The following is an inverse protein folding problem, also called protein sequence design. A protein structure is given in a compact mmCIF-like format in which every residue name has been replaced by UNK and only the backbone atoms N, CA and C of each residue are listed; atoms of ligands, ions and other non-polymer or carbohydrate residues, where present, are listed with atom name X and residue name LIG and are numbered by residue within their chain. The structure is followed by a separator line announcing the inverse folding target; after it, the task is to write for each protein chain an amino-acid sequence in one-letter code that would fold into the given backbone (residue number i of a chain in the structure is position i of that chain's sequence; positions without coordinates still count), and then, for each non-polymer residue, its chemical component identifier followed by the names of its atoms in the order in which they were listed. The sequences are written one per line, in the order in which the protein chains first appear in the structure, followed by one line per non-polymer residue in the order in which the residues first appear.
data_IF_205389551675
#
_entry.id   IF_205389551675
#
_cell.length_a   1.000
_cell.length_b   1.000
_cell.length_c   1.000
_cell.angle_alpha   90.00
_cell.angle_beta   90.00
_cell.angle_gamma   90.00
#
_symmetry.space_group_name_H-M   'P 1'
#
loop_
_entity.id
_entity.type
_entity.pdbx_description
1 polymer ?
#
# COMPACT_ATOMS: atom_id res chain seq x y z
N UNK A 1 -15.73 9.53 7.33
CA UNK A 1 -14.40 8.65 7.60
C UNK A 1 -14.37 7.95 6.40
N UNK A 2 -15.36 7.07 6.06
CA UNK A 2 -15.31 6.17 4.44
C UNK A 2 -14.56 7.12 3.42
N UNK A 3 -15.42 8.13 3.80
CA UNK A 3 -15.01 9.27 2.36
C UNK A 3 -13.52 9.76 2.32
N UNK A 4 -12.84 9.25 3.58
CA UNK A 4 -11.04 9.67 3.71
C UNK A 4 -10.84 8.83 3.34
N UNK A 5 -10.87 7.85 3.90
CA UNK A 5 -9.97 6.36 3.52
C UNK A 5 -10.39 5.19 2.79
N UNK A 6 -11.35 5.24 2.18
CA UNK A 6 -11.90 4.62 1.46
C UNK A 6 -12.32 5.23 -0.29
N UNK A 7 -11.68 6.91 -0.43
CA UNK A 7 -11.40 7.15 -1.68
C UNK A 7 -10.81 7.20 -2.42
N UNK A 8 -10.70 6.00 -3.11
CA UNK A 8 -9.68 5.25 -4.31
C UNK A 8 -10.74 4.28 -4.81
N UNK A 9 -10.03 3.71 -6.37
CA UNK A 9 -11.18 3.00 -7.29
C UNK A 9 -10.10 1.51 -7.53
N UNK A 10 -11.16 0.90 -8.00
CA UNK A 10 -10.87 -0.14 -8.76
C UNK A 10 -11.46 -0.40 -10.02
N UNK A 11 -10.26 0.19 -10.60
CA UNK A 11 -10.78 1.12 -12.42
C UNK A 11 -11.79 1.85 -12.16
N UNK A 12 -12.98 1.61 -12.75
CA UNK A 12 -14.20 2.50 -12.17
C UNK A 12 -14.97 2.67 -11.12
N UNK A 13 -14.70 1.54 -10.12
CA UNK A 13 -15.77 1.20 -8.78
C UNK A 13 -15.07 1.57 -8.07
N UNK A 14 -15.53 2.78 -7.29
CA UNK A 14 -15.43 3.50 -5.94
C UNK A 14 -15.13 2.68 -5.11
N UNK A 15 -14.17 2.27 -4.20
CA UNK A 15 -14.28 1.65 -3.13
C UNK A 15 -15.23 2.35 -1.93
N UNK A 16 -15.45 3.33 -1.71
CA UNK A 16 -16.13 3.77 -0.65
C UNK A 16 -17.47 3.08 -1.10
N UNK A 17 -18.24 2.82 -2.28
CA UNK A 17 -19.19 2.59 -2.61
C UNK A 17 -19.57 0.95 -2.56
N UNK A 18 -18.46 0.23 -2.72
CA UNK A 18 -18.26 -1.45 -2.18
C UNK A 18 -18.31 -1.39 -0.74
N UNK A 19 -17.29 0.09 0.34
CA UNK A 19 -17.48 -0.29 1.76
C UNK A 19 -18.77 0.76 2.18
N UNK A 20 -19.74 0.33 1.73
CA UNK A 20 -20.93 1.47 2.23
C UNK A 20 -22.10 0.74 1.71
N UNK A 21 -22.24 0.44 0.58
CA UNK A 21 -23.47 -0.39 -0.01
C UNK A 21 -23.49 -1.13 -0.69
N UNK A 22 -22.65 -2.36 -0.60
CA UNK A 22 -22.58 -3.57 -1.22
C UNK A 22 -21.94 -4.50 -0.41
N UNK A 23 -22.63 -4.66 0.52
CA UNK A 23 -22.32 -5.16 2.17
C UNK A 23 -22.64 -6.73 1.67
N UNK A 24 -23.33 -7.21 1.02
CA UNK A 24 -23.89 -8.08 -0.01
C UNK A 24 -22.87 -9.35 -1.00
N UNK A 25 -21.68 -8.42 -1.52
CA UNK A 25 -21.10 -8.83 -2.32
C UNK A 25 -20.16 -10.01 -2.08
N UNK A 26 -19.75 -10.41 -1.48
CA UNK A 26 -18.83 -11.75 -0.95
C UNK A 26 -20.29 -12.85 -0.05
N UNK A 27 -21.39 -12.29 -0.10
CA UNK A 27 -22.38 -13.40 0.49
C UNK A 27 -22.44 -12.65 2.06
N UNK A 28 -24.14 -12.87 2.58
CA UNK A 28 -24.29 -12.43 3.59
C UNK A 28 -25.21 -10.94 3.89
N UNK A 29 -26.48 -10.89 4.04
CA UNK A 29 -26.44 -9.54 4.21
C UNK A 29 -28.04 -9.72 4.81
N UNK A 30 -28.30 -9.41 6.28
CA UNK A 30 -29.08 -9.44 7.44
C UNK A 30 -29.04 -7.86 7.51
N UNK A 31 -27.55 -6.95 7.31
CA UNK A 31 -27.04 -5.89 7.71
C UNK A 31 -27.40 -4.71 6.80
N UNK A 32 -27.76 -3.65 7.40
CA UNK A 32 -28.27 -2.06 6.03
C UNK A 32 -26.90 -1.53 6.19
N UNK A 33 -27.03 -1.13 5.28
CA UNK A 33 -26.10 -0.13 4.55
C UNK A 33 -26.09 1.24 5.55
N UNK A 34 -26.96 1.64 6.15
CA UNK A 34 -27.26 2.87 7.08
C UNK A 34 -27.16 1.89 8.07
N UNK A 35 -27.59 1.43 8.87
CA UNK A 35 -26.93 0.70 10.54
C UNK A 35 -25.53 0.31 10.62
N UNK A 36 -24.27 0.14 9.24
CA UNK A 36 -22.89 0.51 9.33
C UNK A 36 -22.52 1.16 9.75
N UNK A 37 -22.95 2.46 9.24
CA UNK A 37 -22.42 3.91 8.83
C UNK A 37 -22.79 4.38 10.04
N UNK A 38 -24.10 4.25 10.65
CA UNK A 38 -24.47 4.53 12.17
C UNK A 38 -23.44 4.22 13.47
N UNK A 39 -23.31 2.87 13.35
CA UNK A 39 -22.38 2.00 14.01
C UNK A 39 -21.16 2.41 14.04
N UNK A 40 -20.38 2.56 12.72
CA UNK A 40 -19.05 3.35 12.42
C UNK A 40 -19.29 4.79 12.93
N UNK A 41 -19.92 5.46 13.25
CA UNK A 41 -20.19 6.75 13.59
C UNK A 41 -20.37 6.76 15.30
N UNK A 42 -20.65 5.71 15.59
CA UNK A 42 -21.29 5.63 16.88
C UNK A 42 -19.72 4.64 17.60
N UNK A 43 -19.19 4.22 17.13
CA UNK A 43 -18.19 3.62 17.60
C UNK A 43 -17.40 4.63 18.14
N UNK A 44 -16.78 5.87 18.76
CA UNK A 44 -16.26 6.44 19.40
C UNK A 44 -14.75 6.97 18.45
N UNK A 45 -14.36 7.95 19.18
CA UNK A 45 -13.19 8.84 18.53
C UNK A 45 -12.13 8.12 18.49
N UNK A 46 -11.67 6.44 19.22
CA UNK A 46 -10.71 6.23 19.11
C UNK A 46 -11.08 5.11 17.90
N UNK A 47 -11.68 4.77 17.66
CA UNK A 47 -11.98 3.71 16.42
C UNK A 47 -11.78 4.73 15.18
N UNK A 48 -12.05 5.79 15.40
CA UNK A 48 -12.03 6.90 13.91
C UNK A 48 -10.91 7.37 13.95
N UNK A 49 -9.82 7.28 14.58
CA UNK A 49 -8.88 7.67 14.73
C UNK A 49 -7.96 6.95 13.28
N UNK A 50 -6.76 8.33 12.41
CA UNK A 50 -6.36 7.50 11.14
C UNK A 50 -5.58 6.33 11.81
N UNK A 51 -4.17 6.04 12.87
CA UNK A 51 -3.78 5.00 12.97
C UNK A 51 -4.73 4.05 13.13
N UNK A 52 -5.73 3.68 13.29
CA UNK A 52 -6.55 2.55 13.53
C UNK A 52 -7.76 2.30 12.19
N UNK A 53 -7.06 1.90 11.40
CA UNK A 53 -7.89 2.21 10.38
C UNK A 53 -8.30 0.97 9.89
N UNK A 54 -7.02 0.32 10.08
CA UNK A 54 -6.84 -1.52 9.54
C UNK A 54 -7.88 -2.21 10.98
N UNK A 55 -7.93 -1.63 12.36
CA UNK A 55 -8.65 -2.08 13.26
C UNK A 55 -9.92 -1.97 13.67
N UNK A 56 -10.36 -0.88 13.07
CA UNK A 56 -11.75 -0.27 12.48
C UNK A 56 -12.38 -0.90 11.54
N UNK A 57 -11.44 -1.35 10.60
CA UNK A 57 -12.07 -2.38 9.44
C UNK A 57 -12.36 -3.79 10.22
N UNK A 58 -11.57 -4.41 11.08
CA UNK A 58 -11.27 -5.76 11.16
C UNK A 58 -12.40 -5.70 12.47
N UNK A 59 -13.21 -4.83 13.16
CA UNK A 59 -13.78 -4.85 14.68
C UNK A 59 -15.43 -4.74 13.76
N UNK A 60 -15.23 -3.89 13.20
CA UNK A 60 -16.49 -2.83 12.75
C UNK A 60 -17.43 -3.09 11.47
N UNK A 61 -16.55 -3.42 10.65
CA UNK A 61 -16.86 -3.73 9.10
C UNK A 61 -16.49 -5.05 8.60
N UNK A 62 -15.46 -5.87 9.10
CA UNK A 62 -15.27 -7.46 8.76
C UNK A 62 -16.67 -8.34 9.50
N UNK A 63 -17.27 -8.49 9.96
CA UNK A 63 -18.63 -8.87 10.86
C UNK A 63 -19.21 -8.82 9.79
N UNK A 64 -19.64 -7.68 9.06
CA UNK A 64 -20.50 -7.36 8.08
C UNK A 64 -20.51 -7.96 6.48
N UNK A 65 -19.16 -8.61 6.57
CA UNK A 65 -18.82 -8.90 5.08
C UNK A 65 -18.16 -10.17 5.24
N UNK A 66 -17.85 -11.02 4.40
CA UNK A 66 -17.18 -12.31 4.39
C UNK A 66 -15.82 -11.70 3.83
N UNK A 67 -15.62 -11.32 4.72
CA UNK A 67 -13.86 -10.78 4.52
C UNK A 67 -13.41 -10.67 5.88
N UNK A 68 -12.15 -11.56 6.21
CA UNK A 68 -11.49 -11.79 7.24
C UNK A 68 -10.79 -10.52 7.80
N UNK A 69 -10.14 -9.61 7.06
CA UNK A 69 -9.71 -8.35 7.71
C UNK A 69 -9.46 -7.38 6.49
N UNK A 70 -9.42 -6.17 6.53
CA UNK A 70 -9.29 -5.00 5.25
C UNK A 70 -8.28 -5.42 4.21
N UNK A 71 -7.20 -6.34 4.28
CA UNK A 71 -6.22 -6.78 3.30
C UNK A 71 -7.04 -7.54 2.69
N UNK A 72 -7.96 -8.67 2.91
CA UNK A 72 -8.61 -10.08 2.55
C UNK A 72 -9.97 -9.06 1.48
N UNK A 73 -10.36 -8.12 2.22
CA UNK A 73 -11.27 -7.44 1.54
C UNK A 73 -10.75 -6.41 0.54
N UNK A 74 -9.72 -5.52 0.49
CA UNK A 74 -8.73 -5.08 -0.55
C UNK A 74 -8.30 -5.92 -1.88
N UNK A 75 -8.12 -7.01 -1.62
CA UNK A 75 -8.22 -8.26 -2.56
C UNK A 75 -8.79 -8.76 -3.36
N UNK A 76 -10.08 -9.10 -2.56
CA UNK A 76 -11.08 -9.81 -2.96
C UNK A 76 -11.63 -8.36 -3.68
N UNK A 77 -11.82 -7.54 -3.55
CA UNK A 77 -12.15 -6.63 -4.70
C UNK A 77 -11.56 -6.00 -5.49
N UNK A 78 -10.30 -6.44 -5.49
CA UNK A 78 -9.24 -6.05 -6.45
C UNK A 78 -9.68 -7.49 -7.66
N UNK A 79 -9.40 -8.70 -6.90
CA UNK A 79 -10.16 -9.59 -7.94
C UNK A 79 -10.89 -9.91 -8.61
N UNK A 80 -12.62 -9.15 -8.08
CA UNK A 80 -13.30 -8.80 -8.65
C UNK A 80 -13.47 -7.67 -9.80
N UNK A 81 -12.90 -6.57 -9.78
CA UNK A 81 -12.69 -6.04 -10.75
C UNK A 81 -11.47 -5.64 -11.74
N UNK A 82 -10.38 -5.92 -11.03
CA UNK A 82 -9.20 -5.73 -11.97
C UNK A 82 -8.69 -7.47 -12.18
N UNK A 83 -9.20 -8.02 -12.27
CA UNK A 83 -8.20 -9.76 -12.61
C UNK A 83 -7.45 -9.65 -12.87
N UNK A 84 -6.71 -8.12 -13.79
CA UNK A 84 -5.98 -8.57 -14.84
C UNK A 84 -4.52 -7.75 -14.11
N UNK A 85 -4.71 -7.64 -12.89
CA UNK A 85 -3.61 -6.98 -12.15
C UNK A 85 -3.20 -7.96 -10.59
N UNK A 86 -2.03 -7.87 -10.39
CA UNK A 86 -1.21 -7.91 -9.37
C UNK A 86 -1.83 -7.44 -8.19
N UNK A 87 -1.61 -7.90 -6.95
CA UNK A 87 -2.22 -7.05 -5.93
C UNK A 87 -1.18 -5.81 -5.65
N UNK A 88 -0.12 -6.02 -5.81
CA UNK A 88 1.24 -4.67 -5.79
C UNK A 88 0.87 -4.00 -7.12
N UNK A 89 0.75 -4.24 -8.63
CA UNK A 89 0.37 -3.54 -9.53
C UNK A 89 -0.36 -2.94 -9.29
N UNK A 90 -1.64 -3.22 -9.41
CA UNK A 90 -3.01 -2.44 -8.86
C UNK A 90 -2.60 -1.19 -7.47
N UNK A 91 -1.96 -1.39 -6.23
CA UNK A 91 -1.48 -1.09 -5.67
C UNK A 91 -0.72 0.34 -6.35
N UNK A 92 0.31 0.30 -7.42
CA UNK A 92 1.69 0.90 -7.53
C UNK A 92 0.59 2.06 -8.56
N UNK A 93 -0.27 1.61 -9.32
CA UNK A 93 -1.18 2.16 -10.12
C UNK A 93 -2.40 3.68 -9.51
N UNK A 94 -2.84 2.78 -8.31
CA UNK A 94 -3.75 3.71 -7.59
C UNK A 94 -3.48 4.73 -6.68
N UNK A 95 -2.13 4.57 -6.03
CA UNK A 95 -1.39 5.46 -5.02
C UNK A 95 -0.70 6.07 -5.94
N UNK A 96 -0.79 7.47 -5.18
CA UNK A 96 -0.07 8.70 -6.00
C UNK A 96 1.46 9.10 -5.60
N UNK A 97 1.90 7.91 -4.63
CA UNK A 97 2.95 7.77 -3.99
C UNK A 97 3.85 7.38 -5.22
N UNK A 98 5.34 7.82 -5.51
CA UNK A 98 6.43 7.67 -6.61
C UNK A 98 7.03 6.16 -5.92
N UNK A 99 6.88 5.31 -6.44
CA UNK A 99 7.16 3.73 -5.97
C UNK A 99 8.35 3.50 -6.83
N UNK A 100 9.65 3.16 -6.10
CA UNK A 100 10.99 2.23 -6.86
C UNK A 100 10.83 1.51 -5.91
N UNK A 101 10.73 0.12 -6.98
CA UNK A 101 11.22 -1.27 -6.42
C UNK A 101 12.56 -1.88 -7.25
N UNK A 102 13.58 -1.67 -6.62
CA UNK A 102 14.89 -1.95 -7.26
C UNK A 102 15.20 -3.53 -6.81
N UNK A 103 14.98 -4.24 -8.01
CA UNK A 103 15.22 -5.91 -7.61
C UNK A 103 16.95 -6.34 -7.89
N UNK A 104 17.23 -7.01 -7.01
CA UNK A 104 18.87 -7.61 -7.00
C UNK A 104 18.98 -7.36 -8.40
N UNK A 105 20.24 -7.70 -8.75
CA UNK A 105 21.17 -8.12 -10.33
C UNK A 105 21.54 -9.49 -10.46
N UNK A 106 21.27 -10.04 -8.90
CA UNK A 106 21.67 -11.44 -8.53
C UNK A 106 20.74 -12.53 -9.02
N UNK A 107 20.52 -13.41 -10.05
CA UNK A 107 19.36 -14.12 -10.52
C UNK A 107 18.86 -14.90 -9.60
N UNK A 108 19.03 -15.49 -8.95
CA UNK A 108 18.74 -16.34 -8.02
C UNK A 108 17.64 -15.36 -6.65
N UNK A 109 18.37 -14.23 -6.38
CA UNK A 109 17.62 -13.52 -5.53
C UNK A 109 16.38 -12.42 -6.14
N UNK A 110 17.04 -12.19 -7.27
CA UNK A 110 15.91 -11.35 -7.93
C UNK A 110 14.80 -11.90 -8.29
N UNK A 111 14.69 -13.53 -8.78
CA UNK A 111 13.49 -14.55 -9.16
C UNK A 111 13.06 -14.45 -7.35
N UNK A 112 13.63 -14.96 -6.36
CA UNK A 112 12.85 -14.98 -5.48
C UNK A 112 12.05 -13.51 -5.37
N UNK A 113 12.35 -12.57 -5.23
CA UNK A 113 11.75 -10.94 -4.92
C UNK A 113 10.41 -10.89 -6.05
N UNK A 114 11.04 -11.73 -7.29
CA UNK A 114 9.54 -11.22 -7.95
C UNK A 114 7.87 -12.66 -7.93
N UNK A 115 8.23 -12.89 -6.76
CA UNK A 115 7.04 -14.10 -6.33
C UNK A 115 6.21 -13.60 -4.95
N UNK A 116 5.43 -12.70 -5.93
CA UNK A 116 4.38 -12.03 -5.26
C UNK A 116 3.98 -12.97 -3.58
N UNK A 117 3.48 -11.99 -3.08
CA UNK A 117 3.32 -12.77 -1.37
C UNK A 117 4.29 -13.17 -0.51
N UNK A 118 5.09 -13.82 -1.49
CA UNK A 118 6.23 -14.82 -0.53
C UNK A 118 7.09 -13.42 0.79
N UNK A 119 7.55 -14.01 1.62
CA UNK A 119 8.16 -12.81 2.31
C UNK A 119 9.32 -12.17 1.72
N UNK A 120 9.86 -12.93 0.52
CA UNK A 120 10.98 -11.91 -0.13
C UNK A 120 10.43 -11.06 -1.58
N UNK A 121 9.22 -11.06 -1.75
CA UNK A 121 8.72 -9.61 -2.21
C UNK A 121 8.87 -8.70 -2.21
N UNK A 122 9.88 -8.36 -3.10
CA UNK A 122 9.51 -6.58 -3.18
C UNK A 122 8.95 -5.93 -3.50
N UNK A 123 7.56 -6.28 -3.55
CA UNK A 123 6.28 -5.72 -3.87
C UNK A 123 6.17 -4.60 -2.54
N UNK A 124 5.74 -3.37 -2.82
CA UNK A 124 5.36 -2.64 -1.17
C UNK A 124 4.59 -3.04 -0.93
N UNK A 125 2.96 -3.54 -2.04
CA UNK A 125 2.11 -3.71 -1.26
C UNK A 125 2.67 -5.09 -0.36
N UNK A 126 2.93 -6.30 -1.22
CA UNK A 126 3.15 -7.16 -0.31
C UNK A 126 3.62 -6.89 1.25
N UNK A 127 4.93 -6.22 1.29
CA UNK A 127 5.50 -5.73 2.12
C UNK A 127 4.81 -5.32 3.60
N UNK A 128 3.76 -4.02 2.98
CA UNK A 128 3.08 -3.38 3.58
C UNK A 128 1.74 -4.68 4.20
N UNK A 129 1.53 -5.12 3.78
CA UNK A 129 0.16 -6.27 4.13
C UNK A 129 0.82 -7.37 4.69
N UNK A 130 2.42 -7.69 5.15
CA UNK A 130 3.21 -8.77 5.73
C UNK A 130 2.61 -8.71 7.15
N UNK A 131 2.40 -10.01 7.59
CA UNK A 131 2.06 -9.75 8.89
C UNK A 131 3.31 -9.55 10.31
N UNK A 132 4.74 -9.40 9.66
CA UNK A 132 5.57 -8.93 10.38
C UNK A 132 4.86 -7.25 10.13
N UNK A 133 4.89 -6.78 9.61
CA UNK A 133 5.17 -5.24 9.31
C UNK A 133 4.17 -4.94 10.47
N UNK A 134 5.37 -3.70 10.79
CA UNK A 134 4.65 -3.16 12.06
C UNK A 134 3.48 -2.06 11.97
N UNK A 135 3.47 -1.27 10.85
CA UNK A 135 2.40 -0.33 10.44
C UNK A 135 1.46 -0.67 9.37
N UNK A 136 0.50 -1.65 9.24
CA UNK A 136 -0.19 -2.09 8.21
C UNK A 136 -1.12 -0.73 8.01
N UNK A 137 -1.30 0.28 9.06
CA UNK A 137 -2.57 0.92 9.12
C UNK A 137 -1.97 2.25 7.84
N UNK A 138 -0.64 2.07 7.47
CA UNK A 138 -0.05 2.91 6.39
C UNK A 138 -1.08 2.51 4.75
N UNK A 139 -1.69 1.28 4.68
CA UNK A 139 -1.89 1.17 3.37
C UNK A 139 -3.01 2.24 2.60
N UNK A 140 -3.60 2.38 3.64
CA UNK A 140 -5.09 3.01 3.20
C UNK A 140 -5.12 4.99 3.30
N UNK A 141 -3.56 5.27 4.15
CA UNK A 141 -3.15 6.47 3.61
C UNK A 141 -2.74 6.44 2.40
N UNK A 142 -1.59 5.75 1.95
CA UNK A 142 -0.82 5.89 0.82
C UNK A 142 -2.29 5.09 -0.65
N UNK A 143 -3.12 4.68 -0.64
CA UNK A 143 -4.23 4.41 -1.41
C UNK A 143 -4.62 6.08 -1.74
N UNK A 144 -5.01 6.79 -0.85
CA UNK A 144 -6.17 8.21 -0.57
C UNK A 144 -5.26 9.24 -0.29
N UNK A 145 -3.46 8.83 -1.33
CA UNK A 145 -2.97 10.18 -1.18
C UNK A 145 -3.69 11.44 -2.14
N UNK A 146 -3.76 12.68 -1.89
CA UNK A 146 -4.17 13.69 -2.41
C UNK A 146 -3.49 13.90 -3.84
N UNK A 147 -1.93 14.14 -3.93
CA UNK A 147 -0.93 14.54 -4.73
C UNK A 147 0.31 14.07 -4.89
N UNK A 148 1.04 13.98 -5.37
CA UNK A 148 2.60 13.11 -5.45
C UNK A 148 3.36 13.93 -4.15
N UNK A 149 3.05 13.29 -2.72
CA UNK A 149 3.49 14.18 -1.60
C UNK A 149 5.10 12.89 -0.86
N UNK A 150 4.59 11.75 -1.68
CA UNK A 150 5.47 10.85 -0.70
C UNK A 150 6.37 10.00 -1.90
N UNK A 151 7.65 9.35 -1.62
CA UNK A 151 8.04 8.59 -2.22
C UNK A 151 8.23 7.17 -1.46
N UNK A 152 8.35 6.35 -1.96
CA UNK A 152 8.82 4.96 -1.75
C UNK A 152 9.77 4.15 -2.00
N UNK A 153 10.93 3.50 -1.61
CA UNK A 153 12.28 2.97 -2.05
C UNK A 153 11.98 1.77 -1.45
N UNK A 154 12.13 0.63 -2.06
CA UNK A 154 11.75 -0.88 -2.04
C UNK A 154 13.20 -2.04 -2.78
N UNK A 155 14.17 -2.45 -1.56
CA UNK A 155 14.92 -3.24 -2.14
C UNK A 155 14.86 -4.70 -1.81
N UNK A 156 15.76 -5.18 -1.89
CA UNK A 156 16.06 -6.34 -0.86
C UNK A 156 15.72 -6.79 0.41
N UNK A 157 16.20 -5.63 1.21
CA UNK A 157 15.83 -5.79 2.71
C UNK A 157 15.35 -4.92 3.00
N UNK A 158 14.99 -3.49 2.95
CA UNK A 158 14.57 -2.49 3.02
C UNK A 158 13.44 -1.53 2.39
N UNK A 159 12.54 -1.22 3.10
CA UNK A 159 11.59 -0.28 2.41
C UNK A 159 11.66 1.36 3.17
N UNK A 160 12.19 2.24 2.89
CA UNK A 160 12.10 3.18 2.77
C UNK A 160 11.23 4.75 2.34
N UNK A 161 10.70 5.24 3.57
CA UNK A 161 9.63 6.14 3.02
C UNK A 161 10.74 7.88 3.20
N UNK A 162 10.21 8.84 2.34
CA UNK A 162 10.56 9.81 2.35
C UNK A 162 9.23 11.23 1.36
N UNK A 163 9.59 12.09 1.88
CA UNK A 163 8.56 13.13 1.52
C UNK A 163 9.18 14.15 0.14
N UNK A 164 8.27 14.86 -0.67
CA UNK A 164 8.84 15.57 -1.49
C UNK A 164 8.93 16.96 -0.76
N UNK A 165 8.44 17.34 0.08
CA UNK A 165 8.78 18.56 1.12
C UNK A 165 9.72 19.15 1.75
N UNK A 166 10.66 17.58 1.78
CA UNK A 166 12.19 17.73 2.40
C UNK A 166 12.84 18.64 1.54
N UNK A 167 13.05 18.09 0.49
CA UNK A 167 13.84 18.33 -1.05
C UNK A 167 13.20 20.19 -1.65
N UNK A 168 12.17 20.50 -1.14
CA UNK A 168 11.96 21.96 -0.98
C UNK A 168 12.79 22.73 -1.15
N UNK A 169 13.40 23.65 -1.72
CA UNK A 169 14.06 25.05 -1.25
C UNK A 169 14.11 25.80 -2.39
N UNK A 170 14.64 26.92 -2.32
CA UNK A 170 14.84 28.08 -3.49
C UNK A 170 14.73 27.79 -4.50
N UNK A 171 16.07 26.62 -4.59
CA UNK A 171 16.31 26.10 -5.79
C UNK A 171 15.43 24.74 -6.88
N UNK A 172 14.72 24.17 -5.76
CA UNK A 172 13.34 23.13 -6.48
C UNK A 172 12.35 23.53 -5.41
N UNK A 173 11.52 24.70 -6.40
CA UNK A 173 9.98 25.28 -5.54
C UNK A 173 9.05 24.30 -6.14
N UNK A 174 7.88 24.12 -5.40
CA UNK A 174 6.92 23.14 -5.42
C UNK A 174 6.63 22.97 -6.86
N UNK A 175 6.13 21.91 -7.70
CA UNK A 175 6.03 21.90 -9.05
C UNK A 175 6.92 20.75 -9.89
N UNK A 176 7.14 20.98 -11.01
CA UNK A 176 7.24 19.52 -12.28
C UNK A 176 8.68 19.48 -11.73
N UNK A 177 9.82 20.42 -11.48
CA UNK A 177 10.74 20.74 -11.62
C UNK A 177 11.77 19.78 -9.99
N UNK A 178 10.53 20.19 -8.75
CA UNK A 178 10.97 19.49 -7.74
C UNK A 178 10.37 18.17 -7.56
N UNK A 179 9.29 17.51 -8.32
CA UNK A 179 9.26 16.02 -8.51
C UNK A 179 10.26 15.39 -9.56
N UNK A 180 10.62 15.91 -10.50
CA UNK A 180 11.72 15.43 -11.25
C UNK A 180 13.08 15.19 -10.55
N UNK A 181 13.43 16.25 -9.86
CA UNK A 181 14.66 16.54 -8.79
C UNK A 181 14.77 14.85 -7.83
N UNK A 182 13.44 14.97 -6.81
CA UNK A 182 13.23 13.58 -6.07
C UNK A 182 12.69 12.64 -6.65
N UNK A 183 12.10 12.65 -7.59
CA UNK A 183 12.45 11.19 -8.51
C UNK A 183 13.57 10.67 -8.96
N UNK A 184 14.06 11.39 -9.59
CA UNK A 184 15.87 11.04 -9.62
C UNK A 184 16.31 10.76 -8.68
N UNK A 185 16.66 11.51 -7.77
CA UNK A 185 17.35 11.03 -6.05
C UNK A 185 16.91 10.30 -5.74
N UNK A 186 15.91 9.67 -5.26
CA UNK A 186 15.24 8.73 -5.25
C UNK A 186 15.43 7.20 -6.16
N UNK A 187 15.18 7.34 -7.72
CA UNK A 187 15.87 6.31 -8.31
C UNK A 187 17.54 6.31 -8.06
N UNK A 188 18.05 6.70 -8.36
CA UNK A 188 19.45 6.77 -7.86
C UNK A 188 19.64 6.00 -6.58
N UNK A 189 19.02 6.56 -5.65
CA UNK A 189 19.44 5.89 -4.01
C UNK A 189 18.98 4.70 -4.13
N UNK A 190 17.77 4.22 -4.93
CA UNK A 190 17.42 2.83 -4.89
C UNK A 190 18.48 1.74 -5.51
N UNK A 191 18.97 2.40 -6.63
CA UNK A 191 20.33 1.71 -7.35
C UNK A 191 21.35 1.66 -6.19
N UNK A 192 21.83 2.54 -6.18
CA UNK A 192 22.90 2.78 -4.35
C UNK A 192 22.78 1.61 -3.48
N UNK A 193 21.19 1.52 -2.97
CA UNK A 193 21.26 0.72 -1.81
C UNK A 193 21.12 -0.92 -2.06
N UNK A 194 20.80 -1.00 -3.71
CA UNK A 194 20.43 -2.59 -4.22
C UNK A 194 21.97 -2.92 -4.34
N UNK A 195 22.63 -1.85 -5.24
CA UNK A 195 23.87 -2.43 -5.11
C UNK A 195 25.28 -3.12 -4.00
N UNK A 196 24.53 -2.15 -2.93
CA UNK A 196 25.30 -1.90 -1.44
C UNK A 196 24.65 -3.82 -1.13
N UNK A 197 23.49 -4.18 -1.17
CA UNK A 197 23.30 -5.21 -0.58
C UNK A 197 23.55 -6.26 -1.70
N UNK A 198 23.59 -6.25 -2.61
CA UNK A 198 24.21 -7.15 -3.73
C UNK A 198 25.25 -7.89 -3.30
N UNK A 199 26.15 -6.51 -2.83
CA UNK A 199 27.22 -7.13 -2.18
C UNK A 199 27.61 -7.54 -1.33
N UNK A 200 27.09 -7.26 0.03
CA UNK A 200 26.73 -8.18 1.12
C UNK A 200 26.14 -9.55 0.88
N UNK A 201 25.21 -9.81 0.02
CA UNK A 201 24.65 -11.03 0.06
C UNK A 201 26.20 -11.88 -0.90
N UNK A 202 26.73 -11.24 -1.47
CA UNK A 202 27.81 -12.05 -2.04
C UNK A 202 28.80 -12.59 -1.02
N UNK A 203 28.99 -11.28 0.21
CA UNK A 203 30.47 -11.98 1.08
C UNK A 203 29.70 -12.67 2.16
N UNK A 204 28.57 -12.79 2.13
CA UNK A 204 28.11 -13.04 3.57
C UNK A 204 26.97 -14.78 3.37
N UNK A 205 27.22 -14.91 1.59
CA UNK A 205 26.90 -16.61 0.93
C UNK A 205 28.18 -17.42 1.96
N UNK A 206 27.23 -18.36 2.23
CA UNK A 206 28.11 -19.41 3.01
C UNK A 206 28.60 -20.35 2.20
N UNK A 207 28.95 -20.58 0.74
CA UNK A 207 29.30 -20.75 -0.61
C UNK A 207 31.12 -20.27 -1.14
N UNK A 208 31.39 -19.30 -0.55
CA UNK A 208 32.38 -18.54 -0.47
C UNK A 208 33.81 -19.45 -0.06
#
# INVERSE_FOLDING_TARGET
YLERWYDFKYRDTKAKDLVMYHLDFFGKSNSSALDNVIELGKSGYNNLLAKNNVITYNVLLAKNYKTNNLFDALEKYRKAFVPDKTNNEWFKEQTKAYIVEEKSTIKEVSDKQSIAGSPYSIGVYDRLTSPSWKYPSMVLPLLTLPEKSVFIIANISTIGFGAYDRYRSKEHPAGTDLNDYVEKKAKEAAVRFRDHYDYWYRILDDKN
#
